data_IF_735690841025
#
_entry.id   IF_735690841025
#
_cell.length_a   1.000
_cell.length_b   1.000
_cell.length_c   1.000
_cell.angle_alpha   90.00
_cell.angle_beta   90.00
_cell.angle_gamma   90.00
#
_symmetry.space_group_name_H-M   'P 1'
#
loop_
_entity.id
_entity.type
_entity.pdbx_description
1 polymer ?
#
# COMPACT_ATOMS: atom_id res chain seq x y z
N UNK A 1 4.22 4.65 -9.84
CA UNK A 1 2.59 4.30 -10.06
C UNK A 1 2.54 3.16 -9.28
N UNK A 2 1.50 2.21 -8.70
CA UNK A 2 1.48 1.25 -8.26
C UNK A 2 0.12 0.77 -9.30
N UNK A 3 0.32 0.18 -9.97
CA UNK A 3 -0.69 -0.32 -11.37
C UNK A 3 -1.46 -1.49 -10.46
N UNK A 4 -1.12 -2.13 -9.65
CA UNK A 4 -1.21 -3.46 -8.96
C UNK A 4 -1.35 -3.44 -7.56
N UNK A 5 -2.95 -4.04 -7.31
CA UNK A 5 -3.44 -4.20 -6.02
C UNK A 5 -2.51 -4.94 -5.49
N UNK A 6 -2.14 -4.94 -4.02
CA UNK A 6 -1.71 -5.93 -2.94
C UNK A 6 -2.58 -5.80 -1.72
N UNK A 7 -2.73 -7.10 -1.12
CA UNK A 7 -3.54 -7.66 -0.56
C UNK A 7 -2.92 -8.89 0.70
N UNK A 8 -3.75 -8.41 1.76
CA UNK A 8 -2.93 -9.18 2.85
C UNK A 8 -3.69 -10.73 2.58
N UNK A 9 -2.80 -11.48 2.58
CA UNK A 9 -3.30 -12.83 2.73
C UNK A 9 -2.65 -13.84 3.90
N UNK A 10 -3.82 -14.19 4.41
CA UNK A 10 -4.09 -15.26 5.52
C UNK A 10 -4.02 -16.81 5.53
N UNK A 11 -2.79 -17.69 6.72
CA UNK A 11 -3.23 -19.24 6.12
C UNK A 11 -4.54 -19.18 7.39
N UNK A 12 -4.68 -20.53 7.52
CA UNK A 12 -5.33 -21.23 8.57
C UNK A 12 -4.30 -21.19 9.98
N UNK A 13 -3.17 -21.09 10.06
CA UNK A 13 -2.25 -20.60 11.13
C UNK A 13 -1.64 -19.63 11.48
N UNK A 14 -2.64 -18.71 10.83
CA UNK A 14 -2.38 -17.26 11.17
C UNK A 14 -1.32 -16.81 10.47
N UNK A 15 -0.16 -17.41 10.09
CA UNK A 15 0.34 -16.87 8.58
C UNK A 15 0.27 -15.60 8.15
N UNK A 16 1.23 -14.47 7.72
CA UNK A 16 0.44 -13.74 6.63
C UNK A 16 1.37 -12.76 5.60
N UNK A 17 0.84 -12.95 4.59
CA UNK A 17 2.22 -12.26 3.81
C UNK A 17 1.18 -11.11 2.93
N UNK A 18 1.73 -9.74 2.63
CA UNK A 18 0.98 -8.89 1.63
C UNK A 18 1.96 -9.19 -0.11
N UNK A 19 1.20 -9.55 -0.73
CA UNK A 19 1.24 -9.79 -2.35
C UNK A 19 0.41 -9.26 -2.90
N UNK A 20 0.89 -8.99 -4.72
CA UNK A 20 -0.28 -8.79 -5.63
C UNK A 20 -0.73 -10.14 -6.00
N UNK A 21 -2.27 -10.18 -6.33
CA UNK A 21 -2.83 -11.29 -6.46
C UNK A 21 -3.10 -11.47 -7.91
N UNK A 22 -3.68 -12.77 -8.30
CA UNK A 22 -4.20 -12.91 -9.77
C UNK A 22 -5.52 -13.52 -9.73
N UNK A 23 -6.00 -12.44 -9.97
CA UNK A 23 -7.80 -13.67 -10.06
C UNK A 23 -8.07 -15.13 -10.29
N UNK A 24 -8.60 -15.39 -9.83
CA UNK A 24 -8.83 -17.08 -10.04
C UNK A 24 -7.98 -17.85 -9.82
N UNK A 25 -6.51 -17.46 -9.37
CA UNK A 25 -5.34 -18.12 -8.62
C UNK A 25 -5.40 -18.30 -7.07
N UNK A 26 -5.77 -19.47 -7.10
CA UNK A 26 -5.11 -20.10 -5.38
C UNK A 26 -3.98 -20.12 -5.08
N UNK A 27 -3.87 -19.60 -3.67
CA UNK A 27 -1.97 -19.49 -3.18
C UNK A 27 -2.02 -20.26 -1.74
N UNK A 28 -0.12 -21.07 -1.89
CA UNK A 28 -0.59 -21.61 -0.94
C UNK A 28 1.05 -21.64 -0.16
N UNK A 29 1.36 -21.96 1.08
CA UNK A 29 2.67 -22.10 2.03
C UNK A 29 3.59 -22.95 0.96
N UNK A 30 4.58 -22.13 1.23
CA UNK A 30 5.64 -22.82 0.29
C UNK A 30 5.93 -24.32 1.21
N UNK A 31 5.96 -24.08 2.69
CA UNK A 31 6.67 -25.09 3.57
C UNK A 31 5.50 -25.92 4.51
N UNK A 32 4.77 -25.51 4.53
CA UNK A 32 2.96 -25.95 4.90
C UNK A 32 2.31 -26.84 3.95
N UNK A 33 1.95 -25.55 2.93
CA UNK A 33 1.31 -26.16 1.29
C UNK A 33 -0.22 -26.06 2.27
N UNK A 34 -0.70 -25.04 3.60
CA UNK A 34 -1.56 -24.40 3.51
C UNK A 34 -2.35 -23.37 2.85
N UNK A 35 -3.77 -23.37 2.09
CA UNK A 35 -4.13 -22.25 1.70
C UNK A 35 -3.97 -20.93 2.23
N UNK A 36 -3.49 -19.77 1.68
CA UNK A 36 -4.08 -18.51 1.91
C UNK A 36 -5.35 -18.04 1.36
N UNK A 37 -5.79 -17.27 2.44
CA UNK A 37 -7.24 -16.29 2.11
C UNK A 37 -6.66 -15.22 2.15
N UNK A 38 -7.32 -14.70 1.00
CA UNK A 38 -7.66 -13.07 1.55
C UNK A 38 -8.47 -12.27 1.84
N UNK A 39 -7.79 -11.46 3.12
CA UNK A 39 -8.24 -11.19 4.20
C UNK A 39 -7.99 -9.29 4.26
N UNK A 40 -7.76 -8.82 3.52
CA UNK A 40 -7.76 -7.25 2.61
C UNK A 40 -6.88 -6.67 2.23
N UNK A 41 -7.02 -5.89 1.62
CA UNK A 41 -6.34 -4.67 0.60
C UNK A 41 -5.43 -3.79 1.35
N UNK A 42 -4.58 -3.68 0.81
CA UNK A 42 -3.40 -2.80 1.51
C UNK A 42 -3.44 -1.71 0.51
N UNK A 43 -3.69 -0.55 1.55
CA UNK A 43 -3.66 0.94 0.64
C UNK A 43 -2.06 1.02 0.25
N UNK A 44 -2.31 2.46 -0.74
CA UNK A 44 -3.17 2.68 -1.58
C UNK A 44 -3.36 1.83 -2.27
N UNK A 45 -5.10 1.85 -3.06
CA UNK A 45 -5.63 1.18 -3.46
C UNK A 45 -5.12 1.45 -4.98
N UNK A 46 -4.90 0.13 -5.69
CA UNK A 46 -4.54 0.38 -7.52
C UNK A 46 -5.39 0.65 -8.05
N UNK A 47 -5.35 1.87 -9.17
CA UNK A 47 -4.34 2.07 -9.45
C UNK A 47 -4.12 3.83 -8.22
N UNK A 48 -2.27 3.85 -8.43
CA UNK A 48 -2.31 4.60 -6.95
C UNK A 48 -1.12 5.54 -7.34
N UNK A 49 -0.97 6.39 -7.71
CA UNK A 49 0.03 7.88 -7.93
C UNK A 49 1.43 7.35 -6.96
N UNK A 50 1.26 6.99 -5.61
CA UNK A 50 1.89 6.21 -4.71
C UNK A 50 2.08 4.67 -4.23
N UNK A 51 3.35 4.38 -4.43
CA UNK A 51 3.63 2.78 -3.56
C UNK A 51 3.87 2.53 -2.80
N UNK A 52 4.14 3.52 -1.78
CA UNK A 52 4.13 3.71 -0.15
C UNK A 52 2.84 3.18 0.14
N UNK A 53 3.07 2.15 1.53
CA UNK A 53 1.65 2.26 2.28
C UNK A 53 0.95 3.46 3.20
N UNK A 54 0.09 3.18 3.57
CA UNK A 54 -0.35 4.21 4.50
C UNK A 54 -0.27 3.74 5.74
N UNK A 55 1.18 4.33 6.12
CA UNK A 55 1.48 3.73 7.47
C UNK A 55 2.19 5.50 7.65
N UNK A 56 2.00 5.70 9.12
CA UNK A 56 2.50 7.02 9.90
C UNK A 56 3.88 7.16 9.20
N UNK A 57 5.20 6.40 9.51
CA UNK A 57 6.29 6.41 8.53
C UNK A 57 6.41 6.67 7.07
N UNK A 58 5.70 6.45 6.27
CA UNK A 58 5.85 6.62 4.68
C UNK A 58 4.72 8.01 4.84
N UNK A 59 3.63 8.91 5.40
CA UNK A 59 3.36 9.79 5.22
C UNK A 59 4.09 11.24 5.51
N UNK A 60 3.77 11.91 5.25
CA UNK A 60 3.92 13.59 5.39
C UNK A 60 2.66 14.62 5.21
N UNK A 61 3.07 16.23 6.17
CA UNK A 61 1.64 16.70 5.90
C UNK A 61 1.51 17.95 4.49
N UNK A 62 0.87 18.28 4.10
CA UNK A 62 0.70 18.63 3.07
C UNK A 62 0.91 20.60 3.68
N UNK A 63 2.18 20.78 2.74
CA UNK A 63 2.34 22.46 3.03
C UNK A 63 1.07 23.37 3.17
N UNK A 64 0.07 23.11 2.39
CA UNK A 64 -0.84 24.02 1.43
C UNK A 64 -2.00 23.81 2.86
N UNK A 65 -2.07 23.23 3.77
CA UNK A 65 -3.25 23.05 4.53
C UNK A 65 -2.77 22.43 5.66
N UNK A 66 -2.07 21.57 5.81
CA UNK A 66 -1.13 21.55 6.63
C UNK A 66 -2.06 20.34 7.83
N UNK A 67 -3.40 19.51 7.11
CA UNK A 67 -4.24 18.74 7.83
C UNK A 67 -3.93 17.53 7.01
N UNK A 68 -3.49 17.79 5.69
CA UNK A 68 -4.04 16.51 4.42
C UNK A 68 -2.75 15.75 4.75
N UNK A 69 -2.81 14.13 5.11
CA UNK A 69 -1.73 13.55 4.76
C UNK A 69 -1.34 13.12 3.33
N UNK A 70 -0.55 13.20 2.53
CA UNK A 70 0.54 12.76 1.50
C UNK A 70 1.21 11.41 1.57
N UNK A 71 1.86 10.31 0.64
CA UNK A 71 2.60 9.50 0.90
C UNK A 71 3.76 10.52 0.39
N UNK A 72 5.23 9.99 1.36
CA UNK A 72 6.47 10.61 0.89
C UNK A 72 7.11 10.61 -0.44
N UNK A 73 6.79 9.59 -1.08
CA UNK A 73 6.96 9.56 -2.56
C UNK A 73 6.87 10.38 -3.59
N UNK A 74 5.06 10.97 -2.92
CA UNK A 74 5.02 11.93 -3.90
C UNK A 74 5.37 12.93 -4.29
N UNK A 75 5.99 13.74 -5.76
CA UNK A 75 6.23 15.13 -5.71
C UNK A 75 5.02 16.15 -5.83
N UNK A 76 4.42 15.78 -5.95
CA UNK A 76 2.56 16.50 -6.18
C UNK A 76 1.71 15.93 -5.24
N UNK A 77 1.08 16.98 -4.68
CA UNK A 77 0.04 16.30 -3.50
C UNK A 77 -1.24 15.93 -4.14
N UNK A 78 -1.59 14.99 -3.89
CA UNK A 78 -2.76 14.23 -4.22
C UNK A 78 -4.24 14.78 -4.56
N UNK A 79 -4.08 15.50 -2.91
CA UNK A 79 -4.95 16.57 -2.27
C UNK A 79 -5.76 18.26 -3.23
N UNK A 80 -4.30 18.83 -3.14
CA UNK A 80 -4.62 19.99 -3.82
C UNK A 80 -3.52 20.15 -5.16
N UNK A 81 -3.14 19.56 -5.53
CA UNK A 81 -2.15 19.25 -6.89
C UNK A 81 -0.77 20.33 -6.52
N UNK A 82 -0.10 20.53 -5.95
CA UNK A 82 0.63 21.61 -5.35
C UNK A 82 1.90 20.62 -5.47
N UNK A 83 2.94 20.91 -5.87
CA UNK A 83 4.58 20.36 -5.64
C UNK A 83 4.65 20.19 -4.34
N UNK A 84 5.17 19.38 -3.49
CA UNK A 84 5.47 19.23 -2.30
C UNK A 84 6.88 19.67 -1.76
N UNK A 85 7.37 20.07 -0.84
CA UNK A 85 8.90 20.06 -0.54
C UNK A 85 9.61 19.19 -0.29
N UNK A 86 10.94 19.19 -0.67
CA UNK A 86 11.94 17.95 -0.58
C UNK A 86 11.80 17.39 1.05
N UNK A 87 11.92 16.17 1.23
CA UNK A 87 12.26 16.01 2.56
C UNK A 87 13.56 15.92 3.01
N UNK A 88 13.45 16.49 4.02
CA UNK A 88 14.88 16.71 4.34
C UNK A 88 15.47 14.95 4.90
N UNK A 89 16.79 14.93 4.88
CA UNK A 89 17.28 13.12 5.33
C UNK A 89 18.10 13.31 6.65
#
# INVERSE_FOLDING_TARGET
MGLRQRYRLRAASNREVIREVEPGRSYVDKETGEPFEVVGKVIPLAPSPSELPYSVENLRLCGCSLEQLAQKDLNDCPHCGRRLPALEG
#
